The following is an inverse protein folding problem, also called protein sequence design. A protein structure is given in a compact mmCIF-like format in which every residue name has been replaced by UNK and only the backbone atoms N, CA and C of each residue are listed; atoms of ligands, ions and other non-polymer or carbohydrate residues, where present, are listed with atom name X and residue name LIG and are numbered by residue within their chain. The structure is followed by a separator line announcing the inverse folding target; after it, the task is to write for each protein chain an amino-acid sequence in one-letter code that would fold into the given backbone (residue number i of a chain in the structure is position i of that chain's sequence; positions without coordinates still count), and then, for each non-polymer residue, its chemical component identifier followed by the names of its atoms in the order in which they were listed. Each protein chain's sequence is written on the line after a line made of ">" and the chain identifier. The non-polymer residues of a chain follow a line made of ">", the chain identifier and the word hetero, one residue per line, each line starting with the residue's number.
data_IF_989632909064
#
_entry.id   IF_989632909064
#
_cell.length_a   1.000
_cell.length_b   1.000
_cell.length_c   1.000
_cell.angle_alpha   90.00
_cell.angle_beta   90.00
_cell.angle_gamma   90.00
#
_symmetry.space_group_name_H-M   'P 1'
#
loop_
_entity.id
_entity.type
_entity.pdbx_description
1 polymer ?
#
# COMPACT_ATOMS: atom_id res chain seq x y z
N UNK A 1 -22.83 16.93 5.45
CA UNK A 1 -22.67 16.18 4.26
C UNK A 1 -21.08 16.00 4.40
N UNK A 2 -20.37 14.83 4.81
CA UNK A 2 -18.86 14.33 4.69
C UNK A 2 -18.24 14.43 3.07
N UNK A 3 -17.62 15.83 2.73
CA UNK A 3 -16.98 15.72 2.14
C UNK A 3 -15.33 14.38 2.38
N UNK A 4 -15.54 13.63 1.04
CA UNK A 4 -14.23 12.34 0.89
C UNK A 4 -12.99 13.42 0.89
N UNK A 5 -12.61 14.15 1.70
CA UNK A 5 -11.43 15.16 2.68
C UNK A 5 -10.47 14.02 3.57
N UNK A 6 -9.78 14.20 3.91
CA UNK A 6 -8.30 13.79 4.88
C UNK A 6 -8.97 13.90 6.04
N UNK A 7 -10.30 14.40 6.93
CA UNK A 7 -10.90 14.35 7.72
C UNK A 7 -11.46 13.34 8.06
N UNK A 8 -11.86 11.89 7.54
CA UNK A 8 -12.23 10.64 8.25
C UNK A 8 -11.09 9.64 8.37
N UNK A 9 -11.76 8.57 9.29
CA UNK A 9 -10.52 7.62 9.78
C UNK A 9 -9.34 8.45 10.42
N UNK A 10 -8.19 7.21 10.59
CA UNK A 10 -7.00 7.98 11.08
C UNK A 10 -5.57 7.82 10.30
N UNK A 11 -5.40 8.55 10.62
CA UNK A 11 -3.45 8.99 9.54
C UNK A 11 -2.74 9.44 11.00
N UNK A 12 -1.37 8.45 10.64
CA UNK A 12 -0.57 8.48 12.04
C UNK A 12 0.79 7.69 10.64
N UNK A 13 1.69 8.88 10.40
CA UNK A 13 3.14 8.07 10.24
C UNK A 13 4.33 7.88 11.28
N UNK A 14 4.87 6.65 11.63
CA UNK A 14 5.64 6.13 11.87
C UNK A 14 6.86 5.82 12.09
N UNK A 15 8.08 6.30 12.84
CA UNK A 15 9.73 6.19 11.99
C UNK A 15 9.89 5.01 13.44
N UNK A 16 9.53 3.81 13.48
CA UNK A 16 9.74 3.25 15.12
C UNK A 16 11.33 2.91 14.81
N UNK A 17 12.12 3.11 13.44
CA UNK A 17 13.94 2.86 13.58
C UNK A 17 14.35 4.32 13.53
N UNK A 18 13.30 5.27 13.69
CA UNK A 18 14.41 6.57 13.45
C UNK A 18 15.59 6.96 12.92
N UNK A 19 16.86 6.99 13.12
CA UNK A 19 17.94 7.37 12.18
C UNK A 19 18.38 5.87 11.26
N UNK A 20 17.97 4.85 11.70
CA UNK A 20 18.13 3.59 11.31
C UNK A 20 17.87 3.64 9.71
N UNK A 21 18.72 3.40 8.48
CA UNK A 21 18.17 3.28 7.17
C UNK A 21 18.05 1.57 6.74
N UNK A 22 16.50 1.51 6.42
CA UNK A 22 16.35 0.00 6.20
C UNK A 22 16.48 -0.63 4.73
N UNK A 23 16.76 -1.05 4.21
CA UNK A 23 16.69 -1.22 2.90
C UNK A 23 15.37 -2.56 2.64
N UNK A 24 14.73 -3.22 3.90
CA UNK A 24 14.30 -4.65 4.02
C UNK A 24 13.47 -4.12 5.32
N UNK A 25 12.44 -3.91 5.13
CA UNK A 25 11.23 -3.89 6.35
C UNK A 25 10.20 -4.85 5.90
N UNK A 26 9.69 -5.40 7.01
CA UNK A 26 8.56 -6.27 7.51
C UNK A 26 7.64 -5.58 8.69
N UNK A 27 6.57 -5.44 7.61
CA UNK A 27 5.20 -4.75 8.82
C UNK A 27 4.25 -6.21 9.00
N UNK A 28 3.81 -6.36 10.52
CA UNK A 28 2.96 -7.25 10.96
C UNK A 28 2.20 -6.38 12.11
N UNK A 29 0.89 -6.78 11.37
CA UNK A 29 -0.67 -6.43 12.28
C UNK A 29 -1.62 -7.35 12.18
N UNK A 30 -2.30 -7.29 13.00
CA UNK A 30 -3.84 -8.19 12.76
C UNK A 30 -4.72 -6.96 12.62
N UNK A 31 -5.65 -7.14 11.63
CA UNK A 31 -7.32 -6.53 11.37
C UNK A 31 -8.12 -7.04 11.76
N UNK A 32 -9.25 -6.52 12.33
CA UNK A 32 -10.61 -6.89 12.82
C UNK A 32 -11.58 -6.09 12.14
N UNK A 33 -12.88 -6.38 11.13
CA UNK A 33 -13.88 -5.69 10.31
C UNK A 33 -15.04 -6.51 11.83
N UNK A 34 -16.11 -5.00 11.77
CA UNK A 34 -16.78 -5.71 12.69
C UNK A 34 -17.84 -6.49 11.32
N UNK A 35 -18.84 -7.87 12.22
CA UNK A 35 -19.33 -8.49 11.48
C UNK A 35 -20.47 -7.89 10.66
N UNK A 36 -21.25 -6.81 10.73
CA UNK A 36 -22.03 -6.02 9.63
C UNK A 36 -21.34 -5.04 9.24
N UNK A 37 -19.77 -5.02 9.12
CA UNK A 37 -19.01 -3.76 8.09
C UNK A 37 -19.22 -4.07 7.12
N UNK A 38 -20.12 -2.69 6.20
CA UNK A 38 -20.17 -2.65 5.08
C UNK A 38 -19.16 -2.24 4.64
N UNK A 39 -18.69 -2.77 2.87
CA UNK A 39 -17.14 -2.99 2.33
C UNK A 39 -17.08 -1.84 1.50
N UNK A 40 -18.47 -1.02 0.76
CA UNK A 40 -18.71 -0.23 0.29
C UNK A 40 -17.93 -0.41 -1.13
N UNK A 41 -17.28 0.43 -1.74
CA UNK A 41 -16.33 0.61 -2.84
C UNK A 41 -14.66 0.32 -2.44
N UNK A 42 -14.41 0.28 -0.94
CA UNK A 42 -13.05 -0.35 -0.69
C UNK A 42 -12.78 1.16 0.60
N UNK A 43 -11.35 0.73 0.79
CA UNK A 43 -10.93 1.83 1.95
C UNK A 43 -9.67 1.59 1.93
N UNK A 44 -8.65 2.00 2.74
CA UNK A 44 -6.95 2.44 2.82
C UNK A 44 -6.49 1.47 3.74
N UNK A 45 -5.86 0.55 4.34
CA UNK A 45 -5.43 -0.02 5.21
C UNK A 45 -3.39 0.27 5.43
N UNK A 46 -3.40 0.11 6.85
CA UNK A 46 -1.86 0.85 7.17
C UNK A 46 -0.92 -0.22 6.22
N UNK A 47 0.45 0.19 5.80
CA UNK A 47 1.68 0.06 4.95
C UNK A 47 2.98 0.59 5.52
N UNK A 48 3.75 0.53 4.65
CA UNK A 48 5.06 1.09 4.51
C UNK A 48 5.26 2.22 3.10
N UNK A 49 5.87 3.22 4.06
CA UNK A 49 6.51 4.26 2.90
C UNK A 49 7.76 4.36 3.03
N UNK A 50 8.30 4.84 1.93
CA UNK A 50 9.61 5.79 2.15
C UNK A 50 10.00 6.80 1.28
N UNK A 51 10.51 7.55 1.43
CA UNK A 51 11.06 9.16 1.22
C UNK A 51 10.84 10.05 2.17
N UNK A 52 10.21 11.54 2.16
CA UNK A 52 9.13 12.18 2.58
C UNK A 52 8.37 12.29 2.31
N UNK A 53 7.29 12.53 3.45
CA UNK A 53 6.02 12.22 3.52
C UNK A 53 4.99 13.47 2.71
N UNK A 54 6.05 14.41 2.26
CA UNK A 54 5.55 15.75 1.52
C UNK A 54 5.38 15.44 0.23
N UNK A 55 6.39 14.24 -0.04
CA UNK A 55 7.05 14.51 -1.66
C UNK A 55 6.04 13.56 -2.09
N UNK A 56 4.43 13.28 -1.47
CA UNK A 56 3.40 12.63 -2.54
C UNK A 56 3.52 10.95 -1.93
N UNK A 57 3.20 10.23 -3.36
CA UNK A 57 2.77 8.79 -3.31
C UNK A 57 1.59 8.38 -2.98
N UNK A 58 0.55 9.30 -2.45
CA UNK A 58 -0.71 9.00 -2.03
C UNK A 58 -1.34 10.22 -2.85
N UNK A 59 -2.76 10.30 -2.76
CA UNK A 59 -3.80 10.93 -3.44
C UNK A 59 -3.68 11.53 -4.73
N UNK A 60 -3.19 10.93 -5.91
CA UNK A 60 -2.74 11.32 -7.13
C UNK A 60 -1.38 12.02 -7.35
N UNK A 61 -0.52 11.84 -6.20
CA UNK A 61 1.33 12.49 -6.53
C UNK A 61 1.88 11.05 -6.60
N UNK A 62 2.17 11.10 -7.45
CA UNK A 62 3.09 9.89 -8.46
C UNK A 62 4.37 10.15 -7.87
N UNK A 63 4.95 8.49 -7.81
CA UNK A 63 6.24 8.33 -7.59
C UNK A 63 7.13 8.32 -8.87
N UNK A 64 8.43 8.97 -9.00
CA UNK A 64 9.36 8.75 -9.95
C UNK A 64 10.96 8.33 -9.53
N UNK A 65 10.97 7.78 -8.28
CA UNK A 65 12.31 7.15 -8.44
C UNK A 65 13.19 7.87 -7.17
N UNK A 66 12.82 9.31 -7.40
CA UNK A 66 13.68 10.33 -6.33
C UNK A 66 13.24 10.55 -5.55
N UNK A 67 11.37 10.68 -5.13
CA UNK A 67 10.92 11.28 -4.40
C UNK A 67 10.30 10.66 -2.77
N UNK A 68 9.40 9.75 -3.25
CA UNK A 68 9.45 8.42 -2.54
C UNK A 68 8.42 7.50 -3.15
N UNK A 69 8.01 6.78 -2.59
CA UNK A 69 7.10 5.26 -2.53
C UNK A 69 6.56 5.12 -1.61
N UNK A 70 4.97 4.27 -1.82
CA UNK A 70 4.34 3.71 -1.09
C UNK A 70 3.65 2.52 -0.96
N UNK A 71 3.60 1.93 0.21
CA UNK A 71 2.44 0.09 -0.43
C UNK A 71 1.81 0.01 0.92
N UNK A 72 0.85 0.35 0.61
CA UNK A 72 -0.56 0.29 1.72
C UNK A 72 -1.02 -0.72 0.98
N UNK A 73 -2.11 -1.08 1.75
CA UNK A 73 -2.89 -2.32 1.73
C UNK A 73 -4.38 -1.64 1.39
N UNK A 74 -5.53 -2.01 0.55
CA UNK A 74 -6.88 -2.00 0.81
C UNK A 74 -7.67 -2.82 0.98
N UNK A 75 -8.82 -2.86 1.21
CA UNK A 75 -9.99 -3.31 0.97
C UNK A 75 -10.94 -3.02 -0.16
N UNK A 76 -11.42 -3.74 -0.83
CA UNK A 76 -12.36 -3.38 -2.23
C UNK A 76 -13.75 -3.85 -1.29
N UNK A 77 -15.15 -3.87 -2.24
CA UNK A 77 -16.19 -4.23 -2.16
C UNK A 77 -16.19 -5.76 -1.84
N UNK A 78 -17.22 -6.46 -0.74
CA UNK A 78 -16.99 -7.73 -0.36
C UNK A 78 -15.90 -7.90 -0.11
N UNK A 79 -15.02 -7.10 0.68
CA UNK A 79 -13.77 -7.65 1.82
C UNK A 79 -12.29 -8.18 0.53
N UNK A 80 -12.71 -7.97 -0.43
CA UNK A 80 -11.15 -8.57 -1.40
C UNK A 80 -10.05 -7.07 -1.28
N UNK A 81 -9.08 -8.01 -0.44
CA UNK A 81 -8.16 -7.23 -0.23
C UNK A 81 -7.21 -6.98 -1.70
N UNK A 82 -6.06 -6.13 -1.63
CA UNK A 82 -5.06 -5.67 -2.31
C UNK A 82 -3.84 -5.54 -1.95
N UNK A 83 -3.00 -5.20 -2.44
CA UNK A 83 -1.43 -4.27 -1.92
C UNK A 83 -1.97 -2.72 -3.00
N UNK A 84 -1.86 -1.83 -2.72
CA UNK A 84 -1.82 -0.80 -3.34
C UNK A 84 -0.92 0.55 -3.54
N UNK A 85 0.03 0.12 -4.48
CA UNK A 85 0.99 0.93 -4.43
C UNK A 85 1.36 2.04 -5.34
N UNK A 86 2.29 3.15 -4.79
CA UNK A 86 3.06 3.82 -5.35
C UNK A 86 4.68 3.71 -6.18
N UNK A 87 4.31 3.23 -7.30
CA UNK A 87 5.94 2.95 -7.50
C UNK A 87 6.36 4.05 -9.11
N UNK A 88 7.42 3.87 -9.52
CA UNK A 88 7.88 4.62 -10.20
C UNK A 88 7.27 3.60 -11.79
N UNK A 89 6.30 4.27 -12.44
CA UNK A 89 5.27 3.17 -13.00
C UNK A 89 6.34 3.06 -14.48
N UNK A 90 6.84 4.24 -15.53
CA UNK A 90 7.73 4.24 -16.09
C UNK A 90 9.16 3.32 -15.83
N UNK A 91 9.76 2.51 -14.49
CA UNK A 91 10.15 2.44 -14.33
C UNK A 91 10.20 0.78 -14.35
N UNK A 92 8.57 0.87 -13.59
CA UNK A 92 8.62 -0.46 -13.54
C UNK A 92 7.37 -0.94 -14.95
N UNK A 93 7.71 -1.22 -15.86
CA UNK A 93 6.22 -1.34 -17.46
C UNK A 93 6.07 -2.80 -16.82
N UNK A 94 7.16 -3.78 -16.69
CA UNK A 94 6.76 -5.02 -16.26
C UNK A 94 6.21 -5.54 -15.27
N UNK A 95 5.91 -4.61 -14.08
CA UNK A 95 4.66 -4.72 -12.97
C UNK A 95 3.24 -4.49 -13.98
N UNK A 96 2.77 -3.49 -14.61
CA UNK A 96 1.95 -3.78 -15.44
C UNK A 96 0.87 -5.02 -16.27
N UNK A 97 2.18 -5.34 -17.23
CA UNK A 97 1.91 -6.39 -17.64
C UNK A 97 1.62 -8.00 -17.44
N UNK A 98 1.59 -7.90 -15.75
CA UNK A 98 1.10 -8.83 -14.71
C UNK A 98 -0.12 -9.04 -15.06
N UNK A 99 -0.99 -10.46 -14.72
CA UNK A 99 -2.05 -10.65 -14.91
C UNK A 99 -2.87 -10.46 -13.54
N UNK A 100 -2.31 -10.35 -12.34
CA UNK A 100 -2.89 -9.87 -11.13
C UNK A 100 -2.28 -8.58 -10.63
N UNK A 101 -1.90 -7.69 -11.87
CA UNK A 101 -1.65 -6.57 -11.43
C UNK A 101 -2.81 -5.44 -12.32
N UNK A 102 -3.52 -4.60 -11.60
CA UNK A 102 -4.35 -3.20 -12.05
C UNK A 102 -3.65 -2.27 -12.55
N UNK A 103 -2.85 -1.54 -13.07
CA UNK A 103 -2.16 -0.40 -13.09
C UNK A 103 -3.52 0.96 -13.39
N UNK A 104 -3.41 2.12 -12.76
CA UNK A 104 -3.72 3.28 -12.88
C UNK A 104 -3.06 4.11 -13.21
N UNK A 105 -3.11 5.42 -14.36
CA UNK A 105 -2.54 6.52 -14.92
C UNK A 105 -2.30 7.27 -14.00
N UNK A 106 -3.34 7.49 -13.05
CA UNK A 106 -3.71 8.97 -11.83
C UNK A 106 -3.38 8.63 -10.84
N UNK A 107 -3.80 7.26 -10.32
CA UNK A 107 -3.32 7.12 -9.00
C UNK A 107 -2.56 6.19 -8.92
N UNK A 108 -2.00 4.70 -7.58
CA UNK A 108 -1.44 4.05 -7.55
C UNK A 108 -2.17 2.79 -7.83
N UNK A 109 -1.00 1.73 -7.71
CA UNK A 109 -1.30 0.59 -9.05
C UNK A 109 -2.36 -0.91 -7.48
N UNK A 110 -2.63 -1.37 -8.10
CA UNK A 110 -3.40 -2.37 -7.40
C UNK A 110 -3.02 -4.51 -7.61
N UNK A 111 -2.44 -4.86 -6.70
CA UNK A 111 -1.34 -5.84 -7.03
C UNK A 111 -1.92 -7.03 -5.92
N UNK A 112 -2.78 -8.13 -6.66
CA UNK A 112 -3.29 -9.44 -5.84
C UNK A 112 -4.44 -9.08 -5.52
N UNK A 113 -5.79 -9.01 -6.32
CA UNK A 113 -7.38 -9.02 -5.58
C UNK A 113 -7.59 -10.67 -5.50
N UNK A 114 -6.75 -11.35 -4.56
CA UNK A 114 -7.00 -12.64 -4.74
C UNK A 114 -7.17 -13.27 -3.22
N UNK A 115 -7.68 -12.34 -2.31
CA UNK A 115 -8.09 -12.54 -1.23
C UNK A 115 -9.09 -11.91 -0.56
N UNK A 116 -9.70 -12.21 0.78
CA UNK A 116 -10.56 -11.55 1.28
C UNK A 116 -10.63 -11.29 2.77
N UNK A 117 -10.69 -10.04 2.93
CA UNK A 117 -11.11 -9.73 4.42
C UNK A 117 -12.36 -10.24 5.00
N UNK A 118 -12.00 -11.37 5.83
CA UNK A 118 -13.69 -11.91 6.38
C UNK A 118 -14.27 -10.70 7.50
N UNK A 119 -15.03 -10.61 7.95
CA UNK A 119 -15.80 -9.53 8.60
C UNK A 119 -16.20 -10.47 9.96
N UNK A 120 -16.16 -10.33 11.37
CA UNK A 120 -16.64 -10.77 12.05
C UNK A 120 -15.42 -11.69 12.91
N UNK A 121 -14.10 -11.29 12.09
CA UNK A 121 -12.90 -11.86 12.51
C UNK A 121 -11.54 -11.41 12.60
N UNK A 122 -10.61 -11.72 12.99
CA UNK A 122 -8.97 -10.98 12.84
C UNK A 122 -8.40 -11.49 11.84
N UNK A 123 -7.79 -11.02 11.17
CA UNK A 123 -6.75 -11.39 10.13
C UNK A 123 -5.60 -11.01 10.10
N UNK A 124 -4.43 -11.82 9.97
CA UNK A 124 -2.65 -11.15 10.44
C UNK A 124 -2.79 -10.99 9.09
N UNK A 125 -1.88 -10.02 8.97
CA UNK A 125 -1.16 -9.24 8.09
C UNK A 125 0.50 -9.00 7.98
N UNK A 126 1.04 -9.67 6.93
CA UNK A 126 2.51 -9.35 7.02
C UNK A 126 2.94 -8.68 5.65
N UNK A 127 3.52 -7.91 5.78
CA UNK A 127 3.79 -7.00 4.48
C UNK A 127 5.32 -6.60 4.56
N UNK A 128 5.94 -7.48 3.23
CA UNK A 128 7.56 -7.71 3.26
C UNK A 128 7.65 -6.77 2.57
N UNK A 129 8.73 -5.54 2.23
CA UNK A 129 9.40 -4.98 1.20
C UNK A 129 11.04 -4.88 1.56
N UNK A 130 11.38 -5.15 0.47
CA UNK A 130 12.91 -4.86 -0.06
C UNK A 130 13.14 -4.11 -1.10
N UNK A 131 13.95 -2.97 -0.95
CA UNK A 131 14.15 -2.01 -1.42
C UNK A 131 15.52 -2.46 -2.70
N UNK A 132 15.33 -2.01 -4.02
CA UNK A 132 16.59 -2.07 -4.92
C UNK A 132 17.79 -1.59 -4.67
N UNK A 133 18.67 -1.64 -5.10
CA UNK A 133 20.03 -1.59 -5.24
C UNK A 133 20.23 -0.66 -5.73
N UNK A 134 20.38 0.81 -5.73
CA UNK A 134 20.43 1.64 -7.07
C UNK A 134 19.22 2.09 -8.23
N UNK A 135 19.69 1.69 -9.27
CA UNK A 135 18.62 1.45 -10.60
C UNK A 135 18.52 -0.26 -10.62
N UNK A 136 19.02 -0.96 -10.06
CA UNK A 136 19.01 -2.62 -10.46
C UNK A 136 17.16 -2.83 -10.34
N UNK A 137 17.16 -3.61 -11.52
CA UNK A 137 15.23 -4.35 -10.80
C UNK A 137 15.49 -5.32 -9.68
N UNK A 138 15.98 -5.00 -8.89
CA UNK A 138 16.15 -6.60 -7.81
C UNK A 138 15.07 -6.35 -6.36
N UNK A 139 14.35 -4.93 -6.46
CA UNK A 139 13.55 -4.92 -5.43
C UNK A 139 12.27 -6.01 -5.24
N UNK A 140 11.93 -6.23 -3.96
CA UNK A 140 10.48 -7.60 -3.38
C UNK A 140 9.47 -7.00 -2.93
N UNK A 141 8.38 -7.34 -2.98
CA UNK A 141 7.34 -6.89 -2.31
C UNK A 141 6.65 -8.44 -2.39
N UNK A 142 5.96 -9.05 -1.01
CA UNK A 142 5.70 -9.66 -0.17
C UNK A 142 4.39 -9.41 0.70
N UNK A 143 3.65 -9.97 0.32
CA UNK A 143 2.05 -10.11 1.67
C UNK A 143 1.72 -11.45 2.16
N UNK A 144 1.53 -11.43 3.28
CA UNK A 144 1.27 -12.95 3.68
C UNK A 144 -0.08 -12.66 4.41
N UNK A 145 -1.25 -13.45 4.37
CA UNK A 145 -2.51 -13.64 4.87
C UNK A 145 -2.44 -14.65 5.80
N UNK A 146 -2.43 -14.49 7.36
CA UNK A 146 -2.97 -15.75 7.94
C UNK A 146 -2.07 -16.60 7.50
N UNK A 147 -0.60 -16.33 7.59
CA UNK A 147 0.37 -16.67 7.04
C UNK A 147 0.59 -17.56 5.76
N UNK A 148 -0.24 -16.97 5.03
CA UNK A 148 -0.46 -17.41 3.56
C UNK A 148 -0.01 -16.65 2.68
N UNK A 149 1.07 -17.00 1.63
CA UNK A 149 1.73 -16.06 0.81
C UNK A 149 0.30 -15.50 -0.41
N UNK A 150 0.42 -14.30 -0.46
CA UNK A 150 -1.16 -13.46 -1.19
C UNK A 150 -0.22 -12.95 -2.34
N UNK A 151 0.74 -12.11 -2.13
CA UNK A 151 1.08 -11.43 -2.98
C UNK A 151 3.07 -11.82 -3.23
N UNK A 152 3.46 -12.41 -4.19
CA UNK A 152 5.12 -12.49 -4.41
C UNK A 152 5.34 -11.42 -5.69
N UNK A 153 5.67 -10.43 -6.15
CA UNK A 153 6.51 -9.57 -6.70
C UNK A 153 8.01 -8.93 -6.50
N UNK A 154 8.50 -9.66 -7.90
CA UNK A 154 9.92 -9.60 -7.50
C UNK A 154 10.44 -8.34 -9.09
N UNK A 155 11.76 -7.94 -9.07
CA UNK A 155 12.47 -7.19 -10.06
C UNK A 155 11.71 -5.52 -10.40
N UNK A 156 10.98 -5.06 -9.04
CA UNK A 156 10.68 -3.42 -8.36
C UNK A 156 12.02 -3.10 -8.36
N UNK A 157 11.71 -1.46 -8.90
CA UNK A 157 12.24 -0.38 -8.69
C UNK A 157 11.23 0.67 -8.17
N UNK A 158 12.14 0.37 -6.71
CA UNK A 158 11.66 1.65 -5.86
C UNK A 158 12.10 2.75 -5.89
N UNK A 159 13.44 2.99 -6.16
CA UNK A 159 14.13 4.16 -6.07
C UNK A 159 15.56 4.19 -7.10
N UNK A 160 15.83 5.34 -7.78
CA UNK A 160 17.10 5.21 -8.74
C UNK A 160 18.05 5.63 -7.88
N UNK A 161 18.34 6.02 -6.89
CA UNK A 161 19.71 6.62 -5.59
C UNK A 161 19.42 5.66 -4.22
N UNK A 162 20.40 5.29 -3.68
CA UNK A 162 20.51 4.38 -2.83
C UNK A 162 20.71 5.96 -1.25
N UNK A 163 19.36 6.36 -1.27
CA UNK A 163 19.45 7.84 -0.45
C UNK A 163 17.91 7.66 0.22
N UNK A 164 16.52 6.93 -0.07
CA UNK A 164 15.67 6.70 0.21
C UNK A 164 15.26 5.33 0.86
N UNK A 165 14.92 4.99 2.15
CA UNK A 165 14.72 3.97 3.05
C UNK A 165 13.15 3.24 3.46
N UNK A 166 13.09 2.50 3.61
CA UNK A 166 11.66 1.45 4.26
C UNK A 166 11.38 2.11 5.77
N UNK A 167 11.36 2.99 5.96
CA UNK A 167 12.07 3.58 7.47
C UNK A 167 10.25 4.09 8.09
N UNK A 168 9.27 4.35 7.29
CA UNK A 168 7.97 4.42 7.49
C UNK A 168 6.66 3.71 7.36
N UNK A 169 5.78 3.93 8.95
CA UNK A 169 4.67 2.70 8.81
C UNK A 169 3.93 3.89 8.68
N UNK A 170 2.98 4.19 7.64
CA UNK A 170 1.89 4.64 6.85
C UNK A 170 0.59 4.23 7.54
N UNK A 171 0.25 4.41 9.06
CA UNK A 171 -0.71 4.02 9.43
C UNK A 171 -2.12 4.83 9.24
N UNK A 172 -2.62 4.42 7.74
CA UNK A 172 -4.07 5.66 7.30
C UNK A 172 -4.98 4.53 7.04
N UNK A 173 -6.17 4.42 7.66
CA UNK A 173 -7.39 3.44 7.32
C UNK A 173 -8.54 5.01 7.67
N UNK A 174 -9.29 4.51 6.25
CA UNK A 174 -10.12 5.89 5.50
C UNK A 174 -11.23 5.02 4.35
N UNK A 175 -12.17 4.97 4.34
CA UNK A 175 -12.93 4.78 3.35
C UNK A 175 -12.72 5.25 1.81
N UNK A 176 -12.38 4.67 1.01
CA UNK A 176 -11.30 5.84 0.08
C UNK A 176 -12.00 5.50 -1.75
N UNK A 177 -11.92 6.75 -1.72
CA UNK A 177 -12.42 7.18 -3.30
C UNK A 177 -12.83 8.84 -2.87
N UNK A 178 -12.50 9.71 -4.02
CA UNK A 178 -12.94 11.24 -3.98
C UNK A 178 -14.05 11.62 -4.37
N UNK A 179 -15.52 10.29 -4.13
CA UNK A 179 -17.00 10.55 -4.38
C UNK A 179 -17.76 10.12 -3.55
N UNK A 180 -18.50 10.73 -3.32
CA UNK A 180 -19.88 10.19 -2.19
C UNK A 180 -20.14 8.66 -2.75
N UNK A 181 -19.73 8.24 -3.31
CA UNK A 181 -19.99 6.35 -3.38
C UNK A 181 -18.87 5.72 -2.29
N UNK A 182 -18.15 6.40 -2.15
CA UNK A 182 -17.46 6.00 -1.20
C UNK A 182 -17.83 6.45 0.24
N UNK A 183 -18.98 6.92 0.52
CA UNK A 183 -19.14 7.19 2.43
C UNK A 183 -19.86 5.78 2.52
N UNK A 184 -19.12 5.37 3.83
CA UNK A 184 -20.06 4.36 4.60
C UNK A 184 -21.70 5.18 4.99
N UNK A 185 -22.68 4.17 5.42
CA UNK A 185 -23.98 4.28 5.64
C UNK A 185 -23.84 5.33 6.56
#
# INVERSE_FOLDING_TARGET
>A
GIEGGNNSGVHVNCKPLEDQRANRAMLSYEVGFPADFNWVKGGKLPGLFGGSISSGCTGGREANGGNCFSMRLMWRGGGVGEVYVYLPKVLNTDLCARSDVTCNMEYGSSIGRNFKFKAGSWTKIELFVQLNTGSEQNGYLKLYIDGELRVDVNKLIYRTYDDMFVDTIEFSSFFGGSTPNYATP
#
